data_IF_242794251594
#
_entry.id   IF_242794251594
#
_cell.length_a   1.000
_cell.length_b   1.000
_cell.length_c   1.000
_cell.angle_alpha   90.00
_cell.angle_beta   90.00
_cell.angle_gamma   90.00
#
_symmetry.space_group_name_H-M   'P 1'
#
loop_
_entity.id
_entity.type
_entity.pdbx_description
1 polymer ?
#
# COMPACT_ATOMS: atom_id res chain seq x y z
N UNK A 1 -27.70 -5.32 66.96
CA UNK A 1 -27.14 -4.34 65.56
C UNK A 1 -26.90 -5.23 64.84
N UNK A 2 -26.72 -6.15 63.74
CA UNK A 2 -26.13 -6.64 63.07
C UNK A 2 -26.01 -5.59 61.70
N UNK A 3 -24.57 -4.74 61.32
CA UNK A 3 -25.02 -4.18 60.60
C UNK A 3 -24.16 -4.92 59.38
N UNK A 4 -24.75 -5.28 58.20
CA UNK A 4 -24.63 -5.98 57.00
C UNK A 4 -23.56 -5.23 55.80
N UNK A 5 -22.34 -4.95 56.01
CA UNK A 5 -21.60 -4.27 55.16
C UNK A 5 -22.14 -5.33 53.40
N UNK A 6 -22.65 -4.43 52.46
CA UNK A 6 -22.65 -4.71 51.06
C UNK A 6 -21.15 -4.22 50.55
N UNK A 7 -20.41 -5.05 50.09
CA UNK A 7 -18.83 -5.00 49.36
C UNK A 7 -19.53 -4.57 48.06
N UNK A 8 -19.68 -3.53 47.01
CA UNK A 8 -19.39 -2.94 46.11
C UNK A 8 -17.99 -3.13 44.88
N UNK A 9 -18.51 -4.36 44.32
CA UNK A 9 -17.03 -4.97 43.68
C UNK A 9 -16.80 -3.82 42.31
N UNK A 10 -16.26 -3.10 42.42
CA UNK A 10 -15.88 -2.00 41.03
C UNK A 10 -15.59 -2.82 39.81
N UNK A 11 -16.28 -3.46 38.81
CA UNK A 11 -15.73 -4.00 37.66
C UNK A 11 -15.33 -2.98 36.68
N UNK A 12 -13.73 -3.40 37.03
CA UNK A 12 -13.15 -2.24 36.20
C UNK A 12 -12.96 -2.97 34.70
N UNK A 13 -13.49 -2.56 33.61
CA UNK A 13 -13.39 -3.10 32.43
C UNK A 13 -12.64 -2.60 31.66
N UNK A 14 -11.23 -3.46 31.59
CA UNK A 14 -10.10 -3.16 31.04
C UNK A 14 -10.39 -3.58 29.39
N UNK A 15 -10.72 -2.43 28.35
CA UNK A 15 -11.28 -2.36 27.16
C UNK A 15 -9.78 -2.62 26.59
N UNK A 16 -9.44 -3.71 25.99
CA UNK A 16 -8.27 -3.75 25.20
C UNK A 16 -8.47 -3.15 24.31
N UNK A 17 -8.09 -2.01 24.07
CA UNK A 17 -7.55 -2.01 22.72
C UNK A 17 -6.35 -1.93 22.09
N UNK A 18 -6.57 -2.82 21.17
CA UNK A 18 -5.98 -4.05 20.08
C UNK A 18 -5.05 -2.81 18.97
N UNK A 19 -3.66 -2.20 19.40
CA UNK A 19 -3.62 -1.70 18.53
C UNK A 19 -3.33 -2.02 17.71
N UNK A 20 -3.03 -2.59 16.75
CA UNK A 20 -2.61 -3.25 15.37
C UNK A 20 -1.66 -1.83 14.54
N UNK A 21 -1.42 -0.67 15.33
CA UNK A 21 -0.44 0.31 14.81
C UNK A 21 1.30 0.32 14.47
N UNK A 22 1.34 -1.30 15.28
CA UNK A 22 3.22 -1.38 15.38
C UNK A 22 3.31 -2.78 15.16
N UNK A 23 2.84 -3.19 13.91
CA UNK A 23 3.69 -4.83 13.55
C UNK A 23 3.72 -4.52 11.92
N UNK A 24 4.55 -5.42 11.54
CA UNK A 24 4.98 -5.32 10.21
C UNK A 24 3.98 -6.69 10.03
N UNK A 25 3.94 -7.12 8.29
CA UNK A 25 3.53 -8.66 8.10
C UNK A 25 4.81 -9.30 8.41
N UNK A 26 4.36 -10.90 8.35
CA UNK A 26 5.32 -11.50 8.99
C UNK A 26 5.86 -12.02 7.68
N UNK A 27 6.42 -11.64 7.14
CA UNK A 27 7.25 -12.11 5.39
C UNK A 27 9.11 -11.84 6.15
N UNK A 28 9.58 -12.71 5.38
CA UNK A 28 10.93 -12.99 5.25
C UNK A 28 11.56 -11.83 5.68
N UNK A 29 11.42 -11.06 4.79
CA UNK A 29 11.85 -9.70 4.44
C UNK A 29 11.63 -8.36 5.23
N UNK A 30 10.60 -8.97 6.42
CA UNK A 30 9.54 -7.78 7.27
C UNK A 30 10.49 -8.10 8.42
N UNK A 31 10.27 -6.53 8.80
CA UNK A 31 10.60 -6.28 10.24
C UNK A 31 9.90 -6.87 11.33
N UNK A 32 9.83 -6.56 12.47
CA UNK A 32 8.86 -6.92 13.93
C UNK A 32 7.64 -5.50 13.83
N UNK A 33 8.13 -4.35 13.79
CA UNK A 33 7.37 -2.85 14.10
C UNK A 33 8.08 -2.29 12.88
N UNK A 34 7.39 -0.93 12.34
CA UNK A 34 8.17 0.08 11.76
C UNK A 34 9.18 0.82 12.47
N UNK A 35 10.01 1.42 11.69
CA UNK A 35 10.84 2.14 12.07
C UNK A 35 11.97 3.24 11.00
N UNK A 36 12.41 4.16 11.34
CA UNK A 36 12.84 4.94 10.05
C UNK A 36 14.39 3.81 9.57
N UNK A 37 14.18 4.53 8.18
CA UNK A 37 15.39 3.72 7.58
C UNK A 37 16.01 4.99 6.82
N UNK A 38 17.16 4.78 6.89
CA UNK A 38 17.70 6.83 6.41
C UNK A 38 18.99 6.24 5.29
N UNK A 39 18.94 4.75 4.73
CA UNK A 39 19.77 4.36 3.69
C UNK A 39 19.00 4.28 2.73
N UNK A 40 17.94 3.94 2.48
CA UNK A 40 17.05 3.36 1.43
C UNK A 40 17.69 4.01 0.00
N UNK A 41 17.76 3.04 -0.69
CA UNK A 41 18.03 3.34 -2.62
C UNK A 41 16.85 3.72 -2.95
N UNK A 42 15.26 2.87 -2.77
CA UNK A 42 14.38 2.60 -3.41
C UNK A 42 13.01 2.50 -2.52
N UNK A 43 12.14 2.60 -2.42
CA UNK A 43 11.13 2.89 -1.15
C UNK A 43 10.92 4.01 -0.66
N UNK A 44 12.03 5.47 -0.70
CA UNK A 44 12.34 6.38 0.00
C UNK A 44 10.98 7.06 0.77
N UNK A 45 9.59 6.58 -0.19
CA UNK A 45 8.62 7.03 0.66
C UNK A 45 8.34 6.85 2.29
N UNK A 46 8.37 5.59 2.31
CA UNK A 46 8.71 5.25 3.65
C UNK A 46 9.63 5.47 4.55
N UNK A 47 10.96 5.87 4.28
CA UNK A 47 11.92 6.01 5.28
C UNK A 47 11.46 6.55 6.76
N UNK A 48 10.37 7.37 7.05
CA UNK A 48 10.63 7.59 8.10
C UNK A 48 9.78 6.68 8.97
N UNK A 49 9.25 5.66 8.35
CA UNK A 49 8.51 4.48 9.42
C UNK A 49 8.30 2.99 8.01
N UNK A 50 8.79 2.36 7.97
CA UNK A 50 9.69 1.30 7.10
C UNK A 50 9.51 -0.04 7.96
N UNK A 51 8.45 -0.99 7.12
CA UNK A 51 8.57 -2.24 7.55
C UNK A 51 9.54 -3.58 6.73
N UNK A 52 10.58 -2.54 5.76
CA UNK A 52 12.02 -3.19 5.55
C UNK A 52 12.90 -2.48 6.05
N UNK A 53 14.08 -3.42 5.72
CA UNK A 53 15.31 -2.65 6.12
C UNK A 53 16.03 -2.48 5.12
N UNK A 54 16.48 -1.20 4.59
CA UNK A 54 17.09 -0.46 3.91
C UNK A 54 17.74 -1.51 2.66
N UNK A 55 19.22 -2.01 3.27
CA UNK A 55 19.56 -3.52 2.67
C UNK A 55 18.57 -4.15 1.51
N UNK A 56 17.28 -4.48 1.53
CA UNK A 56 16.39 -4.53 1.22
C UNK A 56 16.01 -4.27 -0.80
N UNK A 57 16.17 -2.39 -0.15
CA UNK A 57 15.63 -1.85 -1.01
C UNK A 57 16.59 -1.43 -2.30
N UNK A 58 17.97 -1.91 -2.30
CA UNK A 58 19.31 -2.13 -2.80
C UNK A 58 19.08 -3.08 -3.98
N UNK A 59 18.16 -4.34 -3.55
CA UNK A 59 17.04 -5.36 -4.85
C UNK A 59 16.33 -4.42 -5.81
N UNK A 60 15.96 -3.08 -5.55
CA UNK A 60 14.83 -2.56 -6.41
C UNK A 60 15.93 -1.16 -7.00
N UNK A 61 17.37 -0.90 -7.18
CA UNK A 61 18.07 -0.51 -8.09
C UNK A 61 17.71 -1.40 -9.45
N UNK A 62 17.25 -0.06 -10.36
CA UNK A 62 16.94 -0.06 -11.67
C UNK A 62 18.40 -0.60 -12.44
N UNK A 63 18.61 -1.82 -13.71
CA UNK A 63 17.34 -2.32 -13.83
C UNK A 63 17.08 -3.08 -12.91
N UNK A 64 15.47 -3.70 -12.74
CA UNK A 64 15.64 -4.57 -11.75
C UNK A 64 15.83 -6.15 -12.53
N UNK A 65 16.26 -6.90 -11.87
CA UNK A 65 16.63 -8.24 -12.59
C UNK A 65 15.66 -8.79 -11.58
N UNK A 66 16.09 -9.36 -10.24
CA UNK A 66 15.35 -10.22 -9.54
C UNK A 66 15.25 -9.45 -8.22
N UNK A 67 13.89 -9.89 -7.15
CA UNK A 67 13.64 -9.14 -6.11
C UNK A 67 13.48 -10.89 -5.15
N UNK A 68 14.56 -10.52 -4.45
CA UNK A 68 14.57 -11.89 -3.78
C UNK A 68 14.94 -13.00 -4.44
N UNK A 69 13.64 -14.23 -4.41
CA UNK A 69 14.08 -15.18 -5.68
C UNK A 69 13.47 -15.18 -6.91
N UNK A 70 12.14 -14.09 -6.97
CA UNK A 70 11.52 -13.76 -8.42
C UNK A 70 12.34 -12.91 -9.39
N UNK A 71 12.89 -13.54 -10.54
CA UNK A 71 12.89 -12.71 -11.33
C UNK A 71 12.30 -11.94 -12.45
N UNK A 72 11.77 -10.50 -12.90
CA UNK A 72 11.55 -9.89 -13.26
C UNK A 72 11.46 -9.67 -14.61
N UNK A 73 13.15 -10.06 -15.27
CA UNK A 73 13.33 -10.07 -16.57
C UNK A 73 13.05 -11.30 -17.52
N UNK A 74 12.31 -12.66 -16.94
CA UNK A 74 12.46 -14.00 -17.81
C UNK A 74 11.84 -13.56 -18.87
N UNK A 75 11.37 -12.60 -19.79
CA UNK A 75 10.81 -12.73 -21.25
C UNK A 75 11.64 -11.20 -21.71
N UNK A 76 11.98 -10.09 -20.97
CA UNK A 76 13.04 -9.06 -21.70
C UNK A 76 13.00 -8.56 -20.23
N UNK A 77 13.55 -7.22 -20.18
CA UNK A 77 13.88 -6.55 -19.17
C UNK A 77 12.27 -5.71 -19.60
N UNK A 78 11.81 -4.94 -18.28
CA UNK A 78 10.93 -4.40 -18.32
C UNK A 78 11.28 -3.05 -18.43
N UNK A 79 10.12 -2.11 -19.35
CA UNK A 79 10.58 -0.65 -19.68
C UNK A 79 10.84 0.07 -18.27
N UNK A 80 11.31 1.29 -18.34
CA UNK A 80 11.38 2.24 -17.55
C UNK A 80 9.89 2.21 -16.52
N UNK A 81 8.74 3.12 -17.50
CA UNK A 81 7.10 2.95 -17.07
C UNK A 81 6.51 1.68 -16.55
N UNK A 82 6.94 0.73 -16.91
CA UNK A 82 6.52 -0.30 -16.23
C UNK A 82 7.51 -0.71 -14.95
N UNK A 83 8.60 -0.71 -14.93
CA UNK A 83 10.08 -1.65 -13.88
C UNK A 83 9.02 -0.20 -13.02
N UNK A 84 8.70 0.69 -12.62
CA UNK A 84 8.46 1.61 -11.97
C UNK A 84 7.18 1.78 -10.39
N UNK A 85 6.24 0.93 -11.62
CA UNK A 85 4.97 0.43 -11.16
C UNK A 85 5.12 -0.73 -10.12
N UNK A 86 5.84 -1.65 -10.92
CA UNK A 86 5.99 -3.06 -10.19
C UNK A 86 6.72 -2.67 -8.67
N UNK A 87 7.58 -1.74 -8.77
CA UNK A 87 8.35 -0.99 -7.52
C UNK A 87 7.73 -0.91 -6.43
N UNK A 88 6.55 0.34 -7.43
CA UNK A 88 5.50 0.70 -6.26
C UNK A 88 5.19 -0.16 -5.51
N UNK A 89 4.78 -1.37 -6.17
CA UNK A 89 3.71 -2.31 -5.48
C UNK A 89 4.40 -3.10 -4.74
N UNK A 90 5.98 -3.69 -5.00
CA UNK A 90 6.82 -4.37 -4.17
C UNK A 90 7.19 -3.74 -3.06
N UNK A 91 7.57 -2.34 -3.11
CA UNK A 91 7.39 -1.00 -1.83
C UNK A 91 6.88 -1.35 -0.67
N UNK A 92 5.47 -0.92 -2.15
CA UNK A 92 4.06 -1.52 -0.53
C UNK A 92 4.04 -2.62 0.25
N UNK A 93 4.06 -3.52 -0.43
CA UNK A 93 4.26 -5.02 0.08
C UNK A 93 5.36 -4.87 1.42
N UNK A 94 6.67 -4.33 1.01
CA UNK A 94 7.47 -4.98 1.93
C UNK A 94 8.28 -3.74 2.97
N UNK A 95 7.57 -2.74 2.46
CA UNK A 95 8.10 -1.51 3.08
C UNK A 95 6.57 -0.24 4.04
N UNK A 96 5.33 -0.54 3.51
CA UNK A 96 4.51 0.19 3.88
C UNK A 96 4.03 -0.32 5.51
N UNK A 97 4.31 0.90 6.28
CA UNK A 97 3.68 0.23 7.79
C UNK A 97 1.78 -0.25 7.87
N UNK A 98 1.84 0.62 6.76
CA UNK A 98 0.13 -0.16 6.52
C UNK A 98 -0.35 -1.14 6.32
N UNK A 99 0.49 -1.80 5.04
CA UNK A 99 0.50 -3.16 4.80
C UNK A 99 -0.63 -3.70 5.84
N UNK A 100 -0.25 -3.94 6.91
CA UNK A 100 -0.94 -4.46 8.13
C UNK A 100 -2.27 -4.77 7.75
N UNK A 101 -2.61 -3.63 7.63
CA UNK A 101 -4.29 -3.77 7.75
C UNK A 101 -5.09 -4.25 6.76
N UNK A 102 -4.62 -4.87 6.09
CA UNK A 102 -5.07 -5.88 5.09
C UNK A 102 -3.99 -7.07 5.55
N UNK A 103 -3.19 -7.64 6.23
CA UNK A 103 -3.16 -8.80 6.44
C UNK A 103 -4.00 -10.29 6.07
N UNK A 104 -3.64 -11.28 6.02
CA UNK A 104 -4.41 -12.51 5.68
C UNK A 104 -4.16 -13.04 6.63
N UNK A 105 -5.43 -13.08 7.72
CA UNK A 105 -5.64 -13.89 8.59
C UNK A 105 -4.96 -15.63 8.89
N UNK A 106 -4.75 -15.93 7.45
CA UNK A 106 -4.65 -17.56 7.11
C UNK A 106 -3.25 -17.28 7.05
N UNK A 107 -2.40 -16.18 6.55
CA UNK A 107 -1.16 -16.25 5.81
C UNK A 107 -0.62 -15.31 6.29
N UNK A 108 -0.01 -15.04 7.81
CA UNK A 108 0.46 -13.35 7.78
C UNK A 108 1.25 -12.95 7.31
N UNK A 109 2.37 -13.70 6.25
CA UNK A 109 3.26 -12.87 5.10
C UNK A 109 2.50 -12.09 3.79
N UNK A 110 1.19 -12.50 3.91
CA UNK A 110 0.30 -12.08 2.42
C UNK A 110 -0.82 -11.56 3.14
N UNK A 111 -1.26 -10.31 1.94
CA UNK A 111 -2.17 -9.39 1.75
C UNK A 111 -3.48 -9.95 1.34
N UNK A 112 -4.98 -9.16 1.30
CA UNK A 112 -5.99 -9.69 1.25
C UNK A 112 -6.81 -8.40 0.91
N UNK A 113 -6.98 -8.75 -0.61
CA UNK A 113 -8.00 -7.26 -0.32
C UNK A 113 -7.97 -5.54 -0.28
N UNK A 114 -6.51 -5.52 -0.44
CA UNK A 114 -6.00 -4.12 -0.79
C UNK A 114 -6.29 -2.72 -1.63
N UNK A 115 -7.38 -2.18 -1.83
CA UNK A 115 -8.21 -1.31 -2.36
C UNK A 115 -7.38 -0.66 -3.19
N UNK A 116 -7.15 -1.02 -4.28
CA UNK A 116 -6.13 0.23 -5.46
C UNK A 116 -7.03 1.20 -6.12
N UNK A 117 -6.67 2.21 -6.01
CA UNK A 117 -7.78 3.01 -7.57
C UNK A 117 -7.48 2.45 -8.55
N UNK A 118 -8.71 2.70 -9.38
CA UNK A 118 -8.84 2.67 -10.73
C UNK A 118 -7.95 3.28 -11.73
N UNK A 119 -7.79 4.10 -11.14
CA UNK A 119 -6.12 4.81 -11.83
C UNK A 119 -5.13 4.66 -12.09
N UNK A 120 -4.88 4.46 -10.76
CA UNK A 120 -3.54 3.00 -10.70
C UNK A 120 -3.43 2.23 -11.18
N UNK A 121 -4.03 1.19 -11.33
CA UNK A 121 -4.19 -0.23 -12.29
C UNK A 121 -4.62 0.29 -13.69
N UNK A 122 -4.81 1.30 -14.55
CA UNK A 122 -4.92 1.90 -15.43
C UNK A 122 -3.81 2.26 -15.86
N UNK A 123 -2.97 2.98 -14.88
CA UNK A 123 -1.74 3.57 -15.29
C UNK A 123 -0.73 2.74 -15.52
N UNK A 124 -0.74 2.05 -14.42
CA UNK A 124 0.17 0.63 -14.56
C UNK A 124 0.25 -0.31 -15.62
N UNK A 125 -1.30 -0.56 -16.39
CA UNK A 125 -1.28 -1.33 -17.32
C UNK A 125 -1.05 -0.47 -18.73
N UNK A 126 -1.01 0.96 -18.74
CA UNK A 126 -0.72 1.10 -20.07
C UNK A 126 0.50 1.99 -19.88
N UNK A 127 1.16 1.60 -18.50
CA UNK A 127 2.71 1.66 -18.50
C UNK A 127 3.24 0.14 -18.82
N UNK A 128 2.52 -0.88 -18.77
CA UNK A 128 3.11 -2.17 -19.44
C UNK A 128 2.58 -2.93 -20.26
N UNK A 129 1.48 -2.43 -20.79
CA UNK A 129 0.69 -2.83 -22.41
C UNK A 129 1.77 -3.26 -23.19
N UNK A 130 2.93 -2.80 -23.80
CA UNK A 130 3.91 -3.39 -24.40
C UNK A 130 4.97 -4.14 -24.38
N UNK A 131 5.23 -4.21 -22.59
CA UNK A 131 6.45 -4.94 -22.21
C UNK A 131 5.97 -6.96 -22.34
N UNK A 132 6.50 -7.12 -21.97
CA UNK A 132 6.12 -8.84 -21.83
C UNK A 132 5.99 -9.45 -20.36
N UNK A 133 5.26 -10.59 -20.72
CA UNK A 133 5.03 -11.87 -19.57
C UNK A 133 4.85 -12.78 -19.83
N UNK A 134 5.06 -14.09 -19.20
CA UNK A 134 4.71 -15.21 -19.23
C UNK A 134 3.71 -15.94 -18.55
N UNK A 135 3.24 -15.40 -17.19
CA UNK A 135 2.69 -15.24 -15.91
C UNK A 135 1.22 -14.64 -16.07
N UNK A 136 -0.17 -14.71 -15.82
CA UNK A 136 -1.35 -13.83 -15.14
C UNK A 136 -0.95 -13.97 -13.74
N UNK A 137 -0.85 -14.61 -13.30
CA UNK A 137 -0.74 -14.64 -11.72
C UNK A 137 0.99 -14.93 -10.90
N UNK A 138 1.64 -13.72 -10.81
CA UNK A 138 2.93 -13.84 -10.61
C UNK A 138 3.38 -14.76 -9.58
N UNK A 139 2.32 -14.96 -8.38
CA UNK A 139 2.63 -16.01 -7.27
C UNK A 139 2.51 -17.12 -7.76
N UNK A 140 1.67 -17.56 -8.49
CA UNK A 140 0.93 -19.11 -8.66
C UNK A 140 1.77 -19.80 -10.53
N UNK A 141 1.31 -18.84 -11.18
CA UNK A 141 1.80 -19.41 -12.50
C UNK A 141 3.10 -19.87 -12.97
N UNK A 142 4.32 -19.43 -12.17
CA UNK A 142 5.89 -19.51 -12.41
C UNK A 142 5.99 -20.82 -11.91
N UNK A 143 7.16 -22.05 -13.30
CA UNK A 143 7.50 -22.71 -12.53
C UNK A 143 8.93 -22.81 -11.87
N UNK A 144 9.26 -23.24 -10.85
CA UNK A 144 10.12 -23.16 -9.96
C UNK A 144 11.34 -24.53 -10.08
N UNK A 145 12.30 -23.94 -10.03
CA UNK A 145 13.64 -24.90 -9.91
C UNK A 145 14.24 -25.75 -9.04
N UNK A 146 15.10 -26.48 -8.51
CA UNK A 146 15.69 -27.01 -7.21
C UNK A 146 16.41 -25.69 -6.44
N UNK A 147 16.75 -24.70 -7.28
CA UNK A 147 17.49 -23.17 -6.72
C UNK A 147 16.55 -22.17 -6.36
N UNK A 148 15.23 -22.43 -6.46
CA UNK A 148 14.23 -21.54 -6.33
C UNK A 148 13.80 -20.28 -7.13
N UNK A 149 14.95 -20.52 -8.29
CA UNK A 149 14.74 -19.56 -9.51
C UNK A 149 13.13 -19.82 -10.32
N UNK A 150 12.66 -18.81 -10.66
CA UNK A 150 11.17 -18.89 -11.08
C UNK A 150 11.69 -19.25 -13.28
N UNK A 151 10.84 -19.60 -13.88
CA UNK A 151 11.15 -20.25 -14.87
C UNK A 151 9.50 -20.08 -15.88
N UNK A 152 9.19 -19.20 -16.94
CA UNK A 152 7.91 -19.24 -17.77
C UNK A 152 7.13 -20.87 -17.66
N UNK A 153 5.96 -20.69 -17.43
CA UNK A 153 5.32 -21.70 -17.72
C UNK A 153 4.42 -21.94 -19.47
N UNK A 154 4.62 -20.99 -20.01
CA UNK A 154 4.41 -20.96 -21.31
C UNK A 154 5.27 -20.03 -22.19
N UNK A 155 4.42 -19.25 -23.35
CA UNK A 155 5.13 -18.15 -24.06
C UNK A 155 4.93 -16.65 -23.38
N UNK A 156 5.84 -16.27 -23.93
CA UNK A 156 6.23 -14.62 -23.37
C UNK A 156 5.28 -13.54 -24.38
N UNK A 157 4.17 -13.22 -23.81
CA UNK A 157 3.01 -12.55 -24.73
C UNK A 157 2.70 -10.97 -23.91
N UNK A 158 2.88 -9.91 -24.64
CA UNK A 158 2.32 -8.60 -24.44
C UNK A 158 1.10 -8.37 -23.12
N UNK A 159 1.68 -7.71 -22.33
CA UNK A 159 0.58 -7.45 -21.22
C UNK A 159 -0.75 -7.10 -22.10
N UNK A 160 -0.88 -6.07 -22.63
CA UNK A 160 -2.43 -6.20 -22.86
C UNK A 160 -2.63 -7.34 -24.03
N UNK A 161 -2.18 -8.22 -23.99
CA UNK A 161 -2.91 -10.09 -24.78
C UNK A 161 -2.77 -10.91 -22.85
N UNK A 162 -2.01 -10.58 -22.23
CA UNK A 162 -2.16 -11.25 -20.98
C UNK A 162 -3.33 -10.86 -20.02
N UNK A 163 -3.83 -9.19 -20.15
CA UNK A 163 -4.80 -9.02 -19.46
C UNK A 163 -5.27 -7.66 -20.31
N UNK A 164 -6.82 -7.76 -19.77
CA UNK A 164 -7.67 -7.23 -20.89
C UNK A 164 -7.93 -5.99 -20.52
N UNK A 165 -7.59 -5.39 -19.14
CA UNK A 165 -7.62 -3.95 -19.02
C UNK A 165 -6.98 -3.38 -17.44
N UNK A 166 -6.66 -2.54 -16.76
CA UNK A 166 -5.80 -2.07 -15.46
C UNK A 166 -6.61 -3.08 -14.45
N UNK A 167 -7.55 -2.90 -14.60
CA UNK A 167 -8.36 -3.83 -13.25
C UNK A 167 -7.87 -5.63 -13.23
N UNK A 168 -8.23 -6.23 -14.51
CA UNK A 168 -7.66 -7.55 -14.55
C UNK A 168 -6.25 -7.87 -13.79
N UNK A 169 -5.35 -6.65 -14.43
CA UNK A 169 -4.31 -6.83 -14.10
C UNK A 169 -4.14 -6.51 -12.35
N UNK A 170 -4.53 -5.48 -12.08
CA UNK A 170 -4.54 -5.29 -10.45
C UNK A 170 -5.16 -6.41 -9.90
N UNK A 171 -5.98 -7.30 -10.30
CA UNK A 171 -6.88 -8.37 -9.41
C UNK A 171 -6.47 -9.72 -10.04
N UNK A 172 -5.46 -10.29 -11.10
CA UNK A 172 -4.58 -11.14 -11.29
C UNK A 172 -3.03 -11.43 -10.71
N UNK A 173 -2.75 -10.24 -11.08
CA UNK A 173 -1.09 -10.79 -11.18
C UNK A 173 -0.40 -10.92 -10.04
N UNK A 174 -1.13 -10.55 -8.90
CA UNK A 174 -0.88 -11.04 -7.05
C UNK A 174 -2.23 -11.95 -6.55
N UNK A 175 -2.75 -12.43 -7.65
CA UNK A 175 -4.26 -13.10 -6.80
C UNK A 175 -4.87 -12.34 -6.33
N UNK A 176 -5.39 -12.60 -5.08
CA UNK A 176 -6.32 -12.08 -4.33
C UNK A 176 -5.78 -10.46 -3.19
N UNK A 177 -4.58 -10.79 -3.32
CA UNK A 177 -3.75 -9.68 -2.65
C UNK A 177 -4.61 -8.08 -3.04
N UNK A 178 -4.71 -8.04 -3.87
CA UNK A 178 -5.55 -6.41 -4.67
C UNK A 178 -6.76 -6.67 -5.43
N UNK A 179 -7.62 -5.81 -5.06
CA UNK A 179 -9.10 -5.32 -5.56
C UNK A 179 -9.04 -3.84 -5.86
N UNK A 180 -10.10 -3.87 -6.72
CA UNK A 180 -10.06 -2.44 -7.13
C UNK A 180 -11.66 -2.07 -6.70
N UNK A 181 -11.04 -0.73 -6.37
CA UNK A 181 -12.82 0.38 -5.91
C UNK A 181 -12.65 1.24 -7.06
N UNK A 182 -14.21 1.31 -6.92
CA UNK A 182 -14.68 2.46 -8.04
C UNK A 182 -14.36 3.99 -7.03
N UNK A 183 -14.20 4.09 -5.84
CA UNK A 183 -13.86 5.30 -5.44
C UNK A 183 -12.42 5.87 -5.72
N UNK A 184 -12.89 7.19 -6.06
CA UNK A 184 -11.54 7.96 -6.41
C UNK A 184 -10.46 8.55 -5.38
N UNK A 185 -10.54 8.20 -4.34
CA UNK A 185 -10.58 8.71 -3.20
C UNK A 185 -9.60 7.85 -1.78
N UNK A 186 -11.12 6.74 -1.72
CA UNK A 186 -10.86 6.07 -0.61
C UNK A 186 -9.94 4.65 -1.14
N UNK A 187 -8.82 4.46 -1.54
CA UNK A 187 -8.18 3.82 -2.17
C UNK A 187 -6.52 4.00 -2.41
N UNK A 188 -5.70 2.98 -2.54
CA UNK A 188 -4.30 3.37 -2.62
C UNK A 188 -3.62 3.51 -3.70
N UNK A 189 -2.48 4.33 -4.03
CA UNK A 189 -2.28 4.27 -5.42
C UNK A 189 -0.59 4.25 -5.00
N UNK A 190 0.07 3.52 -3.87
CA UNK A 190 1.30 3.50 -3.63
C UNK A 190 1.94 4.35 -3.87
N UNK A 191 1.35 5.44 -3.00
CA UNK A 191 2.76 6.55 -2.97
C UNK A 191 2.24 7.45 -1.52
N UNK A 192 3.30 8.36 -1.69
CA UNK A 192 3.48 8.82 -0.15
C UNK A 192 1.57 9.45 0.59
N UNK A 193 0.80 9.81 -0.32
CA UNK A 193 -0.46 10.30 -0.58
C UNK A 193 -1.94 9.41 1.00
N UNK A 194 -1.22 8.24 0.40
CA UNK A 194 -1.67 6.65 1.01
C UNK A 194 -2.05 6.93 2.24
N UNK A 195 -1.12 7.46 3.15
CA UNK A 195 -1.35 7.53 4.68
C UNK A 195 -2.54 8.45 5.30
N UNK A 196 -2.99 9.38 4.18
CA UNK A 196 -3.85 10.17 4.28
C UNK A 196 -5.07 9.84 4.23
N UNK A 197 -5.35 9.04 3.58
CA UNK A 197 -6.40 8.29 3.02
C UNK A 197 -6.98 7.35 3.15
N UNK A 198 -6.07 6.28 4.21
CA UNK A 198 -6.17 5.43 5.20
C UNK A 198 -7.34 5.40 6.15
N UNK A 199 -7.61 6.99 6.85
CA UNK A 199 -8.31 6.71 7.69
C UNK A 199 -9.70 6.69 7.40
N UNK A 200 -9.67 6.78 5.83
CA UNK A 200 -11.07 7.41 5.10
C UNK A 200 -11.43 5.94 4.31
N UNK A 201 -10.23 4.93 4.44
CA UNK A 201 -10.49 3.80 4.15
C UNK A 201 -10.42 2.76 5.31
N UNK A 202 -10.40 2.84 6.64
CA UNK A 202 -10.49 1.66 7.73
C UNK A 202 -12.01 2.35 8.41
N UNK A 203 -12.07 3.52 7.96
CA UNK A 203 -13.45 4.09 9.02
C UNK A 203 -15.03 3.00 8.75
N UNK A 204 -14.68 1.96 7.92
CA UNK A 204 -16.21 0.99 7.75
C UNK A 204 -15.69 0.56 8.50
N UNK A 205 -14.78 -0.33 9.37
CA UNK A 205 -14.95 -1.62 10.24
C UNK A 205 -15.33 -1.21 11.30
N UNK A 206 -15.32 -0.21 12.19
CA UNK A 206 -15.71 0.17 13.36
C UNK A 206 -17.10 0.26 13.73
N UNK A 207 -17.99 0.66 12.48
CA UNK A 207 -19.56 0.52 12.84
C UNK A 207 -20.40 -1.04 12.51
N UNK A 208 -19.81 -1.71 12.11
CA UNK A 208 -20.60 -2.74 11.49
C UNK A 208 -21.16 -3.51 12.82
N UNK A 209 -21.21 -3.25 14.04
CA UNK A 209 -21.82 -4.05 15.09
C UNK A 209 -22.96 -2.89 15.65
N UNK A 210 -23.54 -2.15 14.74
CA UNK A 210 -25.09 -1.79 14.62
C UNK A 210 -25.95 -1.29 13.78
N UNK A 211 -27.07 -1.60 13.69
CA UNK A 211 -27.90 -2.17 12.43
C UNK A 211 -28.14 -0.92 11.82
N UNK A 212 -28.26 -1.15 10.46
CA UNK A 212 -29.90 -0.49 9.43
C UNK A 212 -29.45 0.73 8.94
N UNK A 213 -29.55 1.27 7.50
CA UNK A 213 -30.21 1.84 6.72
C UNK A 213 -29.81 3.00 6.86
N UNK A 214 -28.72 3.69 6.68
CA UNK A 214 -28.18 5.19 5.95
C UNK A 214 -27.22 5.41 5.43
N UNK A 215 -26.51 4.43 4.87
CA UNK A 215 -25.48 3.56 4.05
C UNK A 215 -25.28 5.02 3.06
N UNK A 216 -25.97 5.39 2.34
CA UNK A 216 -25.74 6.36 0.67
C UNK A 216 -25.01 7.65 1.21
N UNK A 217 -25.76 8.28 1.90
CA UNK A 217 -25.47 10.22 2.48
C UNK A 217 -24.30 9.72 3.17
N UNK A 218 -24.00 8.93 4.19
CA UNK A 218 -22.55 8.64 5.11
C UNK A 218 -21.14 8.63 4.23
N UNK A 219 -21.39 7.48 2.77
CA UNK A 219 -20.35 7.01 2.09
C UNK A 219 -19.85 8.29 1.02
N UNK A 220 -20.74 9.03 1.08
CA UNK A 220 -21.19 10.03 0.28
C UNK A 220 -20.15 11.17 0.09
N UNK A 221 -20.51 11.53 1.81
CA UNK A 221 -20.10 12.59 2.56
C UNK A 221 -18.45 11.83 2.85
N UNK A 222 -18.12 10.96 3.34
CA UNK A 222 -16.88 10.46 3.57
C UNK A 222 -15.91 10.62 1.76
N UNK A 223 -16.46 10.14 1.63
CA UNK A 223 -16.31 10.32 -0.48
C UNK A 223 -15.35 11.82 -0.47
N UNK A 224 -16.41 12.83 0.01
CA UNK A 224 -16.19 14.56 -0.41
C UNK A 224 -15.24 14.83 0.64
N UNK A 225 -15.19 14.34 1.54
CA UNK A 225 -13.79 14.75 2.90
C UNK A 225 -12.70 14.13 2.06
N UNK A 226 -12.73 12.83 2.06
CA UNK A 226 -11.38 12.53 1.52
C UNK A 226 -10.84 13.18 0.40
N UNK A 227 -11.86 13.30 -0.72
CA UNK A 227 -11.48 14.22 -1.87
C UNK A 227 -11.04 15.63 -1.32
N UNK A 228 -11.60 16.00 -0.20
CA UNK A 228 -11.76 17.50 -0.17
C UNK A 228 -9.55 17.36 0.63
N UNK A 229 -9.44 16.65 1.14
CA UNK A 229 -8.65 16.29 2.07
C UNK A 229 -6.93 16.37 0.95
N UNK A 230 -7.38 15.27 -0.27
CA UNK A 230 -6.21 14.76 -0.87
C UNK A 230 -5.69 16.26 -1.68
N UNK A 231 -6.59 16.90 -2.13
CA UNK A 231 -6.54 18.53 -2.44
C UNK A 231 -6.01 19.41 -1.83
N UNK A 232 -6.24 19.41 -0.33
CA UNK A 232 -5.28 20.61 0.56
C UNK A 232 -3.86 20.13 0.61
N UNK A 233 -3.49 18.89 0.28
CA UNK A 233 -2.31 18.22 0.37
C UNK A 233 -1.02 18.62 -1.25
N UNK A 234 -2.24 18.95 -2.48
CA UNK A 234 -2.36 19.13 -3.17
C UNK A 234 -1.87 20.63 -3.64
N UNK A 235 -3.02 21.26 -3.12
CA UNK A 235 -2.26 23.25 -2.74
C UNK A 235 -0.66 23.24 -2.49
N UNK A 236 -0.53 23.96 -3.58
CA UNK A 236 0.98 24.77 -3.25
C UNK A 236 0.90 25.39 -2.11
N UNK A 237 2.40 25.62 -1.33
CA UNK A 237 2.20 26.47 -0.24
C UNK A 237 2.42 27.71 -0.89
N UNK A 238 1.85 28.78 0.33
CA UNK A 238 1.61 30.16 0.17
C UNK A 238 2.79 30.53 0.15
N UNK A 239 4.34 31.12 -0.50
CA UNK A 239 4.84 31.68 -0.32
C UNK A 239 4.77 32.97 0.58
N UNK A 240 4.86 33.07 1.94
CA UNK A 240 5.80 34.10 2.40
C UNK A 240 5.35 35.38 2.00
N UNK A 241 4.64 36.63 2.32
CA UNK A 241 4.51 38.04 1.38
C UNK A 241 5.87 38.38 2.04
N UNK A 242 6.94 39.37 1.73
CA UNK A 242 8.09 39.86 1.88
C UNK A 242 7.95 40.84 3.14
N UNK A 243 9.03 40.89 3.45
CA UNK A 243 9.37 41.65 4.47
C UNK A 243 10.27 43.08 3.59
N UNK A 244 9.57 44.54 3.55
CA UNK A 244 10.64 45.29 2.97
C UNK A 244 11.58 45.94 3.54
N UNK A 245 12.93 45.86 2.75
CA UNK A 245 13.96 46.36 3.52
C UNK A 245 13.98 47.68 3.72
N UNK A 246 13.62 48.25 4.42
CA UNK A 246 14.01 49.99 4.95
C UNK A 246 15.58 50.07 4.89
N UNK A 247 16.03 50.54 3.93
CA UNK A 247 17.70 50.96 4.01
C UNK A 247 17.60 52.44 4.65
N UNK A 248 18.21 52.54 5.69
CA UNK A 248 18.50 53.58 6.26
C UNK A 248 19.61 53.95 5.73
N UNK A 249 19.35 55.48 5.22
CA UNK A 249 20.58 56.33 4.35
C UNK A 249 21.40 56.77 5.74
N UNK A 250 22.55 56.93 6.09
CA UNK A 250 23.29 57.90 7.07
C UNK A 250 24.28 58.82 6.18
N UNK A 251 24.34 59.54 6.32
CA UNK A 251 25.13 61.15 6.24
C UNK A 251 26.25 60.98 6.88
#
# INVERSE_FOLDING_TARGET
MKVYLTAVGILVLVATVQCTEHKCLQGRDHKKAPSEEHSMKECTVYSNSSCCYSNFTEQLVSPVKKVDNTQWDLCQKLSTGCEAFMKKVECFYQCSPSAVNWMNPNYTAGLLHVPLCVSFCNNWFDACKNDLTCAKNWITDFKWDENGNNHCSGDCVPFNKMYSNGTDLCQSMWGQTFMVTDSDCRCLRMDGRDEMVLQYILYKDSSSSSSSSSSSSSASSQETSCQQALRRLEAPEAEPEGEESVVLKKE
#
